data_IF_779117438520
#
_entry.id   IF_779117438520
#
_cell.length_a   1.000
_cell.length_b   1.000
_cell.length_c   1.000
_cell.angle_alpha   90.00
_cell.angle_beta   90.00
_cell.angle_gamma   90.00
#
_symmetry.space_group_name_H-M   'P 1'
#
loop_
_entity.id
_entity.type
_entity.pdbx_description
1 polymer ?
2 branched ?
3 non-polymer ?
4 water ?
#
# COMPACT_ATOMS: atom_id res chain seq x y z
N UNK A 2 -1.06 17.28 -18.38
CA UNK A 2 -1.58 17.52 -17.01
C UNK A 2 -2.77 16.61 -16.73
N UNK A 3 -2.80 15.45 -17.39
CA UNK A 3 -3.89 14.50 -17.20
C UNK A 3 -3.83 13.90 -15.81
N UNK A 4 -5.01 13.66 -15.23
CA UNK A 4 -5.12 13.07 -13.89
C UNK A 4 -4.61 11.63 -13.88
N UNK A 5 -4.21 11.14 -12.68
CA UNK A 5 -3.60 9.81 -12.62
C UNK A 5 -4.42 8.66 -13.26
N UNK A 6 -5.75 8.72 -13.18
CA UNK A 6 -6.62 7.67 -13.74
C UNK A 6 -6.57 7.56 -15.26
N UNK A 7 -6.01 8.59 -15.90
CA UNK A 7 -5.75 8.56 -17.35
C UNK A 7 -4.37 7.99 -17.68
N UNK A 8 -3.48 7.92 -16.68
CA UNK A 8 -2.11 7.46 -16.90
C UNK A 8 -1.81 6.10 -16.32
N UNK A 9 -2.71 5.64 -15.47
CA UNK A 9 -2.56 4.37 -14.79
C UNK A 9 -3.84 3.62 -14.92
N UNK A 10 -3.73 2.29 -14.89
CA UNK A 10 -4.92 1.44 -14.92
C UNK A 10 -5.51 1.36 -13.52
N UNK A 11 -6.48 2.23 -13.25
CA UNK A 11 -7.12 2.28 -11.94
C UNK A 11 -8.50 1.65 -11.98
N UNK A 12 -8.73 0.78 -12.97
CA UNK A 12 -10.04 0.15 -13.16
C UNK A 12 -10.36 -0.80 -12.04
N UNK A 13 -9.31 -1.29 -11.35
CA UNK A 13 -9.49 -2.19 -10.22
C UNK A 13 -8.78 -1.67 -8.98
N UNK A 14 -8.84 -0.36 -8.80
CA UNK A 14 -8.41 0.27 -7.57
C UNK A 14 -9.47 1.29 -7.13
N UNK A 15 -9.70 1.42 -5.84
CA UNK A 15 -10.39 2.60 -5.30
C UNK A 15 -9.38 3.37 -4.45
N UNK A 16 -9.67 4.63 -4.20
CA UNK A 16 -8.74 5.51 -3.48
C UNK A 16 -9.33 5.84 -2.12
N UNK A 17 -8.53 5.61 -1.08
CA UNK A 17 -8.91 6.02 0.27
C UNK A 17 -8.15 7.28 0.66
N UNK A 18 -8.88 8.28 1.18
CA UNK A 18 -8.35 9.62 1.39
C UNK A 18 -8.18 9.98 2.86
N UNK A 19 -7.31 10.99 3.15
CA UNK A 19 -7.03 11.45 4.49
C UNK A 19 -7.79 12.72 4.89
N UNK A 20 -8.89 13.00 4.19
CA UNK A 20 -9.73 14.12 4.61
C UNK A 20 -10.40 13.75 5.93
N UNK A 21 -11.01 14.74 6.60
CA UNK A 21 -11.64 14.49 7.91
C UNK A 21 -12.57 13.27 7.93
N UNK A 22 -13.29 13.06 6.85
CA UNK A 22 -14.29 11.98 6.76
C UNK A 22 -13.84 10.74 5.99
N UNK A 23 -12.53 10.65 5.75
CA UNK A 23 -11.90 9.52 5.03
C UNK A 23 -12.70 9.05 3.82
N UNK A 24 -12.94 9.99 2.91
CA UNK A 24 -13.69 9.80 1.66
C UNK A 24 -13.02 8.77 0.78
N UNK A 25 -13.82 8.04 0.02
CA UNK A 25 -13.30 7.11 -0.95
C UNK A 25 -13.75 7.50 -2.34
N UNK A 26 -12.84 7.34 -3.29
CA UNK A 26 -13.15 7.60 -4.69
C UNK A 26 -13.18 6.28 -5.47
N UNK A 27 -14.28 6.05 -6.19
CA UNK A 27 -14.49 4.79 -6.91
C UNK A 27 -13.53 4.63 -8.08
N UNK A 28 -13.37 3.39 -8.55
CA UNK A 28 -12.57 3.12 -9.74
C UNK A 28 -13.02 3.97 -10.93
N UNK A 29 -14.33 4.05 -11.12
CA UNK A 29 -14.90 4.77 -12.25
C UNK A 29 -14.55 6.26 -12.18
N UNK A 30 -14.66 6.85 -10.99
CA UNK A 30 -14.34 8.27 -10.85
C UNK A 30 -12.84 8.57 -10.95
N UNK A 31 -12.01 7.61 -10.53
CA UNK A 31 -10.58 7.72 -10.81
C UNK A 31 -10.33 7.76 -12.32
N UNK A 32 -11.00 6.87 -13.06
CA UNK A 32 -10.83 6.78 -14.51
C UNK A 32 -11.30 8.05 -15.20
N UNK A 33 -12.33 8.70 -14.63
CA UNK A 33 -12.89 9.93 -15.17
C UNK A 33 -12.02 11.14 -14.91
N UNK A 34 -10.98 10.96 -14.08
CA UNK A 34 -9.99 12.01 -13.87
C UNK A 34 -10.02 12.73 -12.53
N UNK A 35 -10.51 12.05 -11.49
CA UNK A 35 -10.46 12.61 -10.13
C UNK A 35 -9.07 13.09 -9.82
N UNK A 36 -8.98 14.30 -9.27
CA UNK A 36 -7.73 14.85 -8.77
C UNK A 36 -8.03 15.82 -7.64
N UNK A 37 -7.09 15.97 -6.72
CA UNK A 37 -7.23 16.85 -5.58
C UNK A 37 -5.86 17.08 -4.93
N UNK A 38 -5.87 17.81 -3.82
CA UNK A 38 -4.67 18.05 -3.03
C UNK A 38 -4.02 16.74 -2.56
N UNK A 39 -4.83 15.69 -2.46
CA UNK A 39 -4.35 14.40 -1.93
C UNK A 39 -3.84 13.46 -3.00
N UNK A 40 -4.13 13.76 -4.27
CA UNK A 40 -3.97 12.77 -5.34
C UNK A 40 -3.97 13.48 -6.68
N UNK A 41 -2.81 13.48 -7.33
CA UNK A 41 -2.67 14.30 -8.54
C UNK A 41 -1.48 13.87 -9.37
N UNK A 42 -1.43 14.36 -10.59
CA UNK A 42 -0.29 14.11 -11.48
C UNK A 42 0.71 15.26 -11.34
N UNK A 43 1.93 14.91 -11.00
CA UNK A 43 2.95 15.95 -10.87
C UNK A 43 3.57 16.29 -12.22
N UNK A 44 4.49 17.25 -12.24
CA UNK A 44 5.11 17.73 -13.46
C UNK A 44 5.87 16.61 -14.18
N UNK A 45 6.33 15.62 -13.42
CA UNK A 45 7.06 14.49 -13.99
C UNK A 45 6.14 13.32 -14.40
N UNK A 46 4.83 13.53 -14.38
CA UNK A 46 3.86 12.51 -14.76
C UNK A 46 3.50 11.53 -13.65
N UNK A 47 4.16 11.63 -12.50
CA UNK A 47 3.89 10.66 -11.41
C UNK A 47 2.50 10.80 -10.84
N UNK A 48 1.90 9.66 -10.50
CA UNK A 48 0.70 9.63 -9.65
C UNK A 48 1.20 9.94 -8.24
N UNK A 49 0.73 11.05 -7.69
CA UNK A 49 1.31 11.60 -6.50
C UNK A 49 0.28 11.63 -5.40
N UNK A 50 0.68 11.11 -4.23
CA UNK A 50 -0.21 10.95 -3.07
C UNK A 50 0.31 11.85 -1.95
N UNK A 51 -0.55 12.77 -1.51
CA UNK A 51 -0.20 13.66 -0.40
C UNK A 51 -1.16 13.42 0.76
N UNK A 52 -0.61 13.34 1.98
CA UNK A 52 -1.45 13.22 3.17
C UNK A 52 -0.82 13.92 4.35
N UNK A 53 -1.61 14.74 5.07
CA UNK A 53 -1.12 15.38 6.29
C UNK A 53 -1.27 14.49 7.52
N UNK A 54 -0.41 14.71 8.51
CA UNK A 54 -0.42 13.86 9.72
C UNK A 54 -1.70 14.12 10.52
N UNK A 55 -2.35 15.24 10.28
CA UNK A 55 -3.60 15.60 10.97
C UNK A 55 -4.85 15.10 10.23
N UNK A 56 -4.66 14.29 9.18
CA UNK A 56 -5.79 13.82 8.38
C UNK A 56 -6.69 12.85 9.12
N UNK A 57 -7.87 12.62 8.54
CA UNK A 57 -8.82 11.64 9.05
C UNK A 57 -8.23 10.24 8.97
N UNK A 58 -8.64 9.38 9.89
CA UNK A 58 -8.16 8.00 9.89
C UNK A 58 -9.31 7.01 9.82
N UNK A 59 -9.04 5.85 9.21
CA UNK A 59 -10.02 4.77 9.15
C UNK A 59 -10.28 4.18 10.56
N UNK A 60 -11.36 3.42 10.65
CA UNK A 60 -11.89 2.93 11.95
C UNK A 60 -10.87 2.12 12.75
N UNK A 61 -9.97 1.41 12.07
CA UNK A 61 -8.98 0.58 12.77
C UNK A 61 -7.53 1.00 12.56
N UNK A 62 -7.31 2.27 12.19
CA UNK A 62 -5.95 2.78 12.09
C UNK A 62 -5.79 4.06 12.87
N UNK A 63 -4.59 4.26 13.43
CA UNK A 63 -4.19 5.51 14.10
C UNK A 63 -3.71 6.54 13.08
N UNK A 64 -3.50 6.09 11.83
CA UNK A 64 -2.78 6.91 10.86
C UNK A 64 -3.54 7.24 9.57
N UNK A 65 -3.30 8.44 9.01
CA UNK A 65 -4.01 8.87 7.81
C UNK A 65 -3.36 8.29 6.57
N UNK A 66 -4.11 8.25 5.48
CA UNK A 66 -3.58 7.71 4.23
C UNK A 66 -4.18 8.39 3.02
N UNK A 67 -3.37 8.51 1.97
CA UNK A 67 -3.90 8.69 0.62
C UNK A 67 -3.38 7.46 -0.12
N UNK A 68 -4.26 6.49 -0.34
CA UNK A 68 -3.80 5.12 -0.68
C UNK A 68 -4.81 4.35 -1.52
N UNK A 69 -4.32 3.69 -2.56
CA UNK A 69 -5.17 2.85 -3.41
C UNK A 69 -5.40 1.51 -2.72
N UNK A 70 -6.59 0.96 -2.92
CA UNK A 70 -7.04 -0.29 -2.32
C UNK A 70 -7.56 -1.16 -3.48
N UNK A 71 -6.90 -2.30 -3.69
CA UNK A 71 -7.23 -3.14 -4.84
C UNK A 71 -8.65 -3.63 -4.77
N UNK A 72 -9.33 -3.57 -5.91
CA UNK A 72 -10.71 -4.07 -6.02
C UNK A 72 -10.83 -5.06 -7.19
N UNK A 73 -10.73 -6.35 -6.89
CA UNK A 73 -10.98 -7.40 -7.89
C UNK A 73 -12.32 -7.14 -8.59
N UNK A 74 -13.29 -6.75 -7.77
CA UNK A 74 -14.58 -6.29 -8.26
C UNK A 74 -14.71 -4.84 -7.83
N UNK A 75 -14.61 -3.90 -8.79
CA UNK A 75 -14.69 -2.47 -8.45
C UNK A 75 -16.00 -2.06 -7.77
N UNK A 76 -17.01 -2.93 -7.81
CA UNK A 76 -18.32 -2.64 -7.20
C UNK A 76 -18.57 -3.42 -5.91
N UNK A 77 -17.57 -4.18 -5.46
CA UNK A 77 -17.73 -4.93 -4.20
C UNK A 77 -16.40 -5.22 -3.52
N UNK A 78 -16.10 -4.44 -2.49
CA UNK A 78 -14.84 -4.60 -1.76
C UNK A 78 -14.70 -5.93 -1.00
N UNK A 79 -15.78 -6.70 -0.89
CA UNK A 79 -15.76 -8.01 -0.21
C UNK A 79 -15.23 -9.17 -1.08
N UNK A 80 -14.94 -8.89 -2.35
CA UNK A 80 -14.38 -9.88 -3.29
C UNK A 80 -12.86 -9.70 -3.32
N UNK A 81 -12.16 -10.69 -2.76
CA UNK A 81 -10.71 -10.61 -2.57
C UNK A 81 -10.05 -11.95 -2.90
N UNK A 82 -8.72 -11.96 -3.02
CA UNK A 82 -8.03 -13.18 -3.51
C UNK A 82 -7.47 -14.04 -2.38
N UNK A 83 -7.14 -15.30 -2.70
CA UNK A 83 -6.70 -16.23 -1.68
C UNK A 83 -5.21 -16.55 -1.74
N UNK A 84 -4.80 -17.42 -0.81
CA UNK A 84 -3.40 -17.80 -0.66
C UNK A 84 -2.86 -18.64 -1.83
N UNK A 85 -3.72 -19.42 -2.49
CA UNK A 85 -3.26 -20.31 -3.57
C UNK A 85 -3.16 -19.57 -4.88
N UNK A 86 -2.26 -20.01 -5.74
CA UNK A 86 -2.05 -19.37 -7.03
C UNK A 86 -1.02 -18.29 -6.88
N UNK A 87 -0.85 -17.49 -7.94
CA UNK A 87 0.12 -16.39 -7.95
C UNK A 87 -0.57 -15.04 -8.06
N UNK A 88 -0.11 -14.10 -7.24
CA UNK A 88 -0.74 -12.79 -7.10
C UNK A 88 0.40 -11.81 -6.98
N UNK A 89 0.51 -10.88 -7.94
CA UNK A 89 1.71 -10.07 -8.07
C UNK A 89 1.38 -8.61 -8.27
N UNK A 90 2.01 -7.74 -7.49
CA UNK A 90 1.93 -6.29 -7.72
C UNK A 90 3.34 -5.79 -7.99
N UNK A 91 3.48 -5.00 -9.04
CA UNK A 91 4.76 -4.41 -9.39
C UNK A 91 4.58 -2.91 -9.48
N UNK A 92 5.56 -2.19 -9.00
CA UNK A 92 5.48 -0.74 -9.07
C UNK A 92 6.87 -0.13 -9.09
N UNK A 93 6.92 1.12 -9.54
CA UNK A 93 8.13 1.93 -9.40
C UNK A 93 7.71 3.28 -8.85
N UNK A 94 8.53 3.84 -7.99
CA UNK A 94 8.14 5.10 -7.39
C UNK A 94 9.24 5.74 -6.59
N UNK A 95 8.86 6.75 -5.82
CA UNK A 95 9.80 7.40 -4.93
C UNK A 95 9.02 8.07 -3.83
N UNK A 96 9.69 8.32 -2.71
CA UNK A 96 9.10 9.12 -1.66
C UNK A 96 9.86 10.45 -1.66
N UNK A 97 9.09 11.55 -1.69
CA UNK A 97 9.58 12.90 -1.93
C UNK A 97 9.67 13.68 -0.60
N UNK A 98 8.72 13.42 0.30
CA UNK A 98 8.64 14.15 1.56
C UNK A 98 8.08 13.24 2.63
N UNK A 99 8.67 13.34 3.81
CA UNK A 99 8.30 12.52 4.96
C UNK A 99 7.72 13.40 6.07
N UNK A 100 6.92 12.79 6.97
CA UNK A 100 6.43 13.53 8.13
C UNK A 100 7.53 13.54 9.17
N UNK A 101 7.27 14.15 10.32
CA UNK A 101 8.29 14.23 11.36
C UNK A 101 8.81 12.88 11.81
N UNK A 102 7.95 11.86 11.81
CA UNK A 102 8.34 10.51 12.21
C UNK A 102 9.38 9.86 11.25
N UNK A 103 9.46 10.39 10.03
CA UNK A 103 10.37 9.86 9.01
C UNK A 103 9.99 8.50 8.47
N UNK A 104 8.69 8.17 8.55
CA UNK A 104 8.21 6.84 8.19
C UNK A 104 6.85 6.89 7.51
N UNK A 105 6.77 6.25 6.34
CA UNK A 105 5.47 6.02 5.69
C UNK A 105 5.47 4.61 5.15
N UNK A 106 4.28 4.11 4.82
CA UNK A 106 4.12 2.82 4.14
C UNK A 106 3.64 3.12 2.71
N UNK A 107 4.35 2.54 1.74
CA UNK A 107 4.12 2.85 0.32
C UNK A 107 3.46 1.69 -0.47
N UNK A 108 3.36 0.51 0.15
CA UNK A 108 2.71 -0.64 -0.52
C UNK A 108 2.37 -1.66 0.55
N UNK A 109 1.29 -2.41 0.31
CA UNK A 109 0.88 -3.47 1.24
C UNK A 109 0.21 -4.63 0.55
N UNK A 110 0.23 -5.77 1.25
CA UNK A 110 -0.84 -6.76 1.11
C UNK A 110 -1.58 -6.73 2.42
N UNK A 111 -2.90 -6.54 2.34
CA UNK A 111 -3.72 -6.50 3.54
C UNK A 111 -4.61 -7.73 3.58
N UNK A 112 -4.69 -8.38 4.75
CA UNK A 112 -5.65 -9.45 4.94
C UNK A 112 -7.05 -8.92 5.19
N UNK A 113 -8.03 -9.80 4.98
CA UNK A 113 -9.43 -9.45 5.17
C UNK A 113 -10.20 -10.76 5.39
N UNK A 114 -11.25 -10.71 6.22
CA UNK A 114 -12.05 -11.91 6.41
C UNK A 114 -12.97 -12.12 5.21
N UNK A 115 -13.48 -13.34 5.06
CA UNK A 115 -14.36 -13.65 3.92
C UNK A 115 -15.54 -12.67 3.87
N UNK A 116 -16.03 -12.23 5.02
CA UNK A 116 -17.20 -11.36 5.10
C UNK A 116 -16.90 -9.86 4.95
N UNK A 117 -15.63 -9.54 4.67
CA UNK A 117 -15.22 -8.14 4.50
C UNK A 117 -14.75 -7.46 5.76
N UNK A 118 -14.92 -8.13 6.91
CA UNK A 118 -14.44 -7.64 8.20
C UNK A 118 -12.92 -7.52 8.19
N UNK A 119 -12.39 -6.56 8.94
CA UNK A 119 -10.96 -6.30 8.95
C UNK A 119 -10.16 -7.50 9.48
N UNK A 120 -8.98 -7.70 8.91
CA UNK A 120 -8.01 -8.68 9.39
C UNK A 120 -6.63 -8.00 9.35
N UNK A 121 -5.58 -8.67 9.85
CA UNK A 121 -4.27 -7.97 9.88
C UNK A 121 -3.69 -7.66 8.50
N UNK A 122 -2.84 -6.62 8.42
CA UNK A 122 -2.01 -6.49 7.20
C UNK A 122 -1.09 -7.70 7.14
N UNK A 123 -0.76 -8.15 5.92
CA UNK A 123 0.20 -9.24 5.75
C UNK A 123 1.59 -8.72 5.40
N UNK A 124 1.67 -7.83 4.41
CA UNK A 124 2.95 -7.24 4.02
C UNK A 124 2.84 -5.73 4.07
N UNK A 125 3.80 -5.09 4.72
CA UNK A 125 3.86 -3.61 4.73
C UNK A 125 5.24 -3.17 4.27
N UNK A 126 5.27 -2.35 3.22
CA UNK A 126 6.54 -1.81 2.71
C UNK A 126 6.76 -0.48 3.37
N UNK A 127 7.60 -0.48 4.40
CA UNK A 127 7.85 0.71 5.22
C UNK A 127 9.04 1.47 4.65
N UNK A 128 8.80 2.71 4.24
CA UNK A 128 9.86 3.57 3.74
C UNK A 128 10.37 4.56 4.80
N UNK A 129 11.69 4.58 4.94
CA UNK A 129 12.41 5.62 5.69
C UNK A 129 13.54 6.14 4.80
N UNK A 130 14.03 7.34 5.10
CA UNK A 130 15.13 7.89 4.34
C UNK A 130 16.39 7.07 4.61
N UNK A 131 16.67 6.10 3.74
CA UNK A 131 17.85 5.24 3.87
C UNK A 131 17.56 3.74 3.93
N UNK A 132 16.29 3.37 3.99
CA UNK A 132 15.93 1.97 4.07
C UNK A 132 14.45 1.73 3.77
N UNK A 133 14.18 0.67 3.02
CA UNK A 133 12.83 0.14 2.92
C UNK A 133 12.83 -1.15 3.72
N UNK A 134 11.82 -1.32 4.57
CA UNK A 134 11.65 -2.55 5.33
C UNK A 134 10.34 -3.19 4.86
N UNK A 135 10.45 -4.32 4.15
CA UNK A 135 9.27 -5.02 3.67
C UNK A 135 8.89 -6.05 4.75
N UNK A 136 8.01 -5.61 5.66
CA UNK A 136 7.64 -6.36 6.86
C UNK A 136 6.57 -7.37 6.52
N UNK A 137 6.74 -8.61 6.98
CA UNK A 137 5.71 -9.65 6.79
C UNK A 137 5.21 -10.12 8.14
N UNK A 138 3.90 -9.96 8.38
CA UNK A 138 3.27 -10.41 9.63
C UNK A 138 3.42 -11.92 9.83
N UNK A 139 3.64 -12.33 11.09
CA UNK A 139 3.82 -13.75 11.38
C UNK A 139 2.47 -14.48 11.45
N UNK A 140 1.58 -13.95 12.28
CA UNK A 140 0.36 -14.64 12.66
C UNK A 140 -0.90 -13.97 12.12
N UNK A 141 -1.82 -14.82 11.67
CA UNK A 141 -3.05 -14.37 11.02
C UNK A 141 -4.04 -13.71 11.99
N UNK A 142 -3.82 -13.88 13.29
CA UNK A 142 -4.68 -13.26 14.29
C UNK A 142 -4.12 -11.91 14.73
N UNK A 143 -3.00 -11.51 14.12
CA UNK A 143 -2.38 -10.21 14.38
C UNK A 143 -1.43 -10.19 15.56
N UNK A 144 -1.35 -11.32 16.27
CA UNK A 144 -0.45 -11.47 17.42
C UNK A 144 0.95 -11.74 16.93
N UNK A 145 1.90 -11.85 17.85
CA UNK A 145 3.30 -11.98 17.49
C UNK A 145 3.83 -10.68 16.91
N UNK A 146 4.92 -10.79 16.16
CA UNK A 146 5.59 -9.64 15.59
C UNK A 146 5.64 -9.76 14.07
N UNK A 147 6.49 -8.95 13.45
CA UNK A 147 6.71 -9.04 12.01
C UNK A 147 8.10 -9.55 11.70
N UNK A 148 8.22 -10.24 10.57
CA UNK A 148 9.50 -10.59 9.98
C UNK A 148 9.95 -9.37 9.19
N UNK A 149 11.11 -8.81 9.55
CA UNK A 149 11.66 -7.68 8.80
C UNK A 149 12.50 -8.14 7.61
N UNK A 150 12.49 -7.33 6.57
CA UNK A 150 13.32 -7.56 5.41
C UNK A 150 13.83 -6.20 4.98
N UNK A 151 15.07 -5.93 5.36
CA UNK A 151 15.67 -4.62 5.19
C UNK A 151 16.43 -4.48 3.89
N UNK A 152 16.15 -3.37 3.19
CA UNK A 152 16.85 -3.01 1.97
C UNK A 152 17.44 -1.64 2.24
N UNK A 153 18.72 -1.64 2.57
CA UNK A 153 19.34 -0.41 3.05
C UNK A 153 19.97 0.36 1.88
N UNK A 154 20.01 1.68 2.00
CA UNK A 154 20.59 2.53 0.97
C UNK A 154 19.60 3.34 0.14
N UNK A 155 18.33 3.01 0.28
CA UNK A 155 17.26 3.66 -0.51
C UNK A 155 16.89 4.99 0.17
N UNK A 156 17.18 6.09 -0.50
CA UNK A 156 17.08 7.42 0.10
C UNK A 156 15.83 8.17 -0.37
N UNK A 157 15.48 9.22 0.37
CA UNK A 157 14.48 10.18 -0.10
C UNK A 157 14.81 10.62 -1.54
N UNK A 158 13.83 10.51 -2.44
CA UNK A 158 14.01 10.96 -3.82
C UNK A 158 14.51 9.90 -4.77
N UNK A 159 15.09 8.82 -4.23
CA UNK A 159 15.58 7.73 -5.09
C UNK A 159 14.41 6.98 -5.69
N UNK A 160 14.62 6.42 -6.89
CA UNK A 160 13.60 5.65 -7.56
C UNK A 160 13.74 4.20 -7.15
N UNK A 161 12.67 3.64 -6.62
CA UNK A 161 12.63 2.21 -6.30
C UNK A 161 11.70 1.43 -7.20
N UNK A 162 12.13 0.20 -7.49
CA UNK A 162 11.35 -0.75 -8.24
C UNK A 162 11.02 -1.85 -7.28
N UNK A 163 9.72 -2.12 -7.15
CA UNK A 163 9.23 -3.01 -6.12
C UNK A 163 8.33 -4.08 -6.71
N UNK A 164 8.40 -5.26 -6.13
CA UNK A 164 7.42 -6.29 -6.41
C UNK A 164 7.04 -6.95 -5.10
N UNK A 165 5.74 -7.21 -4.94
CA UNK A 165 5.25 -8.04 -3.85
C UNK A 165 4.44 -9.15 -4.50
N UNK A 166 4.84 -10.40 -4.26
CA UNK A 166 4.18 -11.55 -4.89
C UNK A 166 3.80 -12.54 -3.82
N UNK A 167 2.59 -13.09 -3.92
CA UNK A 167 2.23 -14.28 -3.14
C UNK A 167 2.08 -15.43 -4.12
N UNK A 168 2.79 -16.53 -3.88
CA UNK A 168 2.54 -17.76 -4.62
C UNK A 168 2.35 -18.88 -3.60
N UNK A 169 1.16 -19.48 -3.60
CA UNK A 169 0.85 -20.61 -2.71
C UNK A 169 1.27 -20.39 -1.25
N UNK A 170 0.87 -19.26 -0.69
CA UNK A 170 1.08 -19.00 0.73
C UNK A 170 2.48 -18.59 1.13
N UNK A 171 3.32 -18.26 0.14
CA UNK A 171 4.66 -17.71 0.42
C UNK A 171 4.71 -16.30 -0.17
N UNK A 172 5.19 -15.35 0.63
CA UNK A 172 5.34 -13.96 0.15
C UNK A 172 6.77 -13.75 -0.33
N UNK A 173 6.90 -13.19 -1.53
CA UNK A 173 8.19 -12.80 -2.10
C UNK A 173 8.21 -11.28 -2.20
N UNK A 174 9.19 -10.65 -1.54
CA UNK A 174 9.26 -9.20 -1.48
C UNK A 174 10.55 -8.73 -2.14
N UNK A 175 10.42 -7.86 -3.14
CA UNK A 175 11.54 -7.49 -4.00
C UNK A 175 11.71 -5.99 -4.03
N UNK A 176 12.95 -5.56 -3.84
CA UNK A 176 13.32 -4.17 -4.03
C UNK A 176 14.54 -4.13 -4.93
N UNK A 177 14.40 -3.48 -6.08
CA UNK A 177 15.52 -3.33 -7.03
C UNK A 177 16.22 -4.66 -7.34
N UNK A 178 15.43 -5.68 -7.65
CA UNK A 178 15.97 -6.97 -8.10
C UNK A 178 16.44 -7.90 -6.99
N UNK A 179 16.39 -7.40 -5.76
CA UNK A 179 16.79 -8.15 -4.57
C UNK A 179 15.51 -8.68 -3.92
N UNK A 180 15.38 -10.00 -3.89
CA UNK A 180 14.15 -10.66 -3.38
C UNK A 180 14.38 -11.47 -2.10
N UNK A 181 13.45 -11.34 -1.15
CA UNK A 181 13.43 -12.14 0.08
C UNK A 181 12.09 -12.84 0.15
N UNK A 182 12.01 -13.94 0.90
CA UNK A 182 10.74 -14.65 0.99
C UNK A 182 10.41 -14.97 2.43
N UNK A 183 9.10 -15.07 2.70
CA UNK A 183 8.58 -15.48 4.00
C UNK A 183 7.39 -16.41 3.76
N UNK A 184 7.49 -17.63 4.27
CA UNK A 184 6.41 -18.61 4.11
C UNK A 184 5.38 -18.33 5.18
N UNK A 185 4.39 -17.51 4.86
CA UNK A 185 3.44 -17.09 5.88
C UNK A 185 2.41 -18.17 6.25
N UNK A 186 1.88 -18.88 5.26
CA UNK A 186 1.02 -20.02 5.53
C UNK A 186 1.75 -21.08 6.37
N UNK A 187 3.06 -21.18 6.17
CA UNK A 187 3.90 -22.08 6.97
C UNK A 187 4.12 -21.66 8.41
N UNK A 188 4.14 -20.35 8.66
CA UNK A 188 4.22 -19.86 10.03
C UNK A 188 2.87 -20.11 10.74
N UNK A 189 1.77 -19.88 10.02
CA UNK A 189 0.43 -19.97 10.60
C UNK A 189 -0.59 -20.40 9.53
N UNK A 190 -1.13 -21.62 9.69
CA UNK A 190 -2.11 -22.14 8.74
C UNK A 190 -3.40 -21.30 8.74
N UNK A 191 -3.59 -20.52 9.80
CA UNK A 191 -4.71 -19.58 9.89
C UNK A 191 -4.78 -18.57 8.74
N UNK A 192 -3.64 -18.27 8.11
CA UNK A 192 -3.64 -17.37 6.95
C UNK A 192 -4.50 -17.93 5.80
N UNK A 193 -4.69 -19.25 5.79
CA UNK A 193 -5.50 -19.85 4.74
C UNK A 193 -6.99 -19.50 4.91
N UNK A 194 -7.35 -19.03 6.09
CA UNK A 194 -8.74 -18.67 6.42
C UNK A 194 -9.07 -17.23 5.99
N UNK A 195 -8.05 -16.47 5.61
CA UNK A 195 -8.21 -15.06 5.23
C UNK A 195 -8.12 -14.87 3.72
N UNK A 196 -8.62 -13.74 3.23
CA UNK A 196 -8.41 -13.34 1.86
C UNK A 196 -7.53 -12.09 1.88
N UNK A 197 -7.19 -11.57 0.70
CA UNK A 197 -6.14 -10.56 0.60
C UNK A 197 -6.45 -9.55 -0.48
N UNK A 198 -5.94 -8.34 -0.30
CA UNK A 198 -5.90 -7.35 -1.37
C UNK A 198 -4.63 -6.50 -1.31
N UNK A 199 -4.18 -6.02 -2.47
CA UNK A 199 -3.04 -5.10 -2.49
C UNK A 199 -3.44 -3.68 -2.12
N UNK A 200 -2.46 -2.90 -1.65
CA UNK A 200 -2.62 -1.46 -1.47
C UNK A 200 -1.33 -0.81 -1.95
N UNK A 201 -1.44 0.42 -2.43
CA UNK A 201 -0.26 1.19 -2.83
C UNK A 201 -0.57 2.68 -2.73
N UNK A 202 0.35 3.45 -2.15
CA UNK A 202 0.12 4.90 -2.05
C UNK A 202 0.94 5.47 -0.93
N UNK A 203 0.26 6.10 0.02
CA UNK A 203 0.92 6.88 1.06
C UNK A 203 0.16 6.78 2.36
N UNK A 204 0.59 5.84 3.21
CA UNK A 204 -0.04 5.57 4.50
C UNK A 204 0.94 6.10 5.55
N UNK A 205 0.59 7.24 6.11
CA UNK A 205 1.57 8.07 6.85
C UNK A 205 1.72 7.63 8.30
N UNK A 206 2.91 7.17 8.68
CA UNK A 206 3.10 6.64 10.03
C UNK A 206 3.46 7.75 11.00
N UNK A 207 2.57 8.74 11.06
CA UNK A 207 2.71 9.91 11.96
C UNK A 207 1.32 10.53 12.04
N UNK A 208 0.76 10.64 13.24
CA UNK A 208 -0.54 11.29 13.43
C UNK A 208 -0.47 12.53 14.34
N UNK A 209 0.74 13.04 14.53
CA UNK A 209 0.99 14.14 15.46
C UNK A 209 0.53 15.49 14.87
N UNK A 210 0.07 16.42 15.71
CA UNK A 210 -0.44 17.70 15.22
C UNK A 210 0.60 18.54 14.47
N UNK A 211 1.86 18.41 14.86
CA UNK A 211 2.93 19.16 14.20
C UNK A 211 3.80 18.28 13.29
N UNK A 212 3.28 17.10 12.95
CA UNK A 212 4.08 16.14 12.16
C UNK A 212 4.27 16.47 10.68
N UNK A 213 3.54 17.44 10.16
CA UNK A 213 3.70 17.80 8.76
C UNK A 213 2.87 16.90 7.86
N UNK A 214 3.53 16.40 6.82
CA UNK A 214 2.84 15.63 5.79
C UNK A 214 3.85 14.90 4.93
N UNK A 215 3.36 13.95 4.16
CA UNK A 215 4.21 13.15 3.31
C UNK A 215 3.70 13.17 1.86
N UNK A 216 4.64 12.93 0.95
CA UNK A 216 4.38 12.82 -0.49
C UNK A 216 5.10 11.58 -1.01
N UNK A 217 4.32 10.70 -1.64
CA UNK A 217 4.88 9.53 -2.31
C UNK A 217 4.39 9.54 -3.75
N UNK A 218 5.23 9.02 -4.64
CA UNK A 218 4.95 9.01 -6.07
C UNK A 218 5.04 7.61 -6.63
N UNK A 219 4.19 7.33 -7.63
CA UNK A 219 4.32 6.12 -8.47
C UNK A 219 4.46 6.46 -9.94
N UNK A 220 5.36 5.77 -10.63
CA UNK A 220 5.55 5.91 -12.08
C UNK A 220 4.97 4.74 -12.87
N UNK A 221 4.77 3.63 -12.18
CA UNK A 221 4.15 2.44 -12.77
C UNK A 221 3.50 1.66 -11.64
N UNK A 222 2.41 0.96 -11.96
CA UNK A 222 1.67 0.16 -11.00
C UNK A 222 0.86 -0.86 -11.74
N UNK A 223 1.17 -2.13 -11.52
CA UNK A 223 0.40 -3.20 -12.17
C UNK A 223 0.15 -4.34 -11.22
N UNK A 224 -0.98 -5.01 -11.45
CA UNK A 224 -1.35 -6.17 -10.67
C UNK A 224 -1.73 -7.28 -11.64
N UNK A 225 -1.33 -8.49 -11.30
CA UNK A 225 -1.69 -9.68 -12.06
C UNK A 225 -2.05 -10.84 -11.14
N UNK A 226 -3.03 -11.62 -11.54
CA UNK A 226 -3.43 -12.81 -10.79
C UNK A 226 -3.46 -13.99 -11.75
N UNK A 227 -2.73 -15.04 -11.41
CA UNK A 227 -2.46 -16.14 -12.36
C UNK A 227 -2.32 -17.49 -11.67
#
# INVERSE_FOLDING_TARGET
>A
PAAAPGKNFDLSHWKLQLPDANTTEISSANLGLGYTSQYFYTDTDGAMTFWAPTTGGTTANSSYPRSELREMLDPSNSKVNWGWQGTHTMKLSGKTVQLPSSGKIIVAQIHGIMDDGTNAPPLVKAVFQDGQLDMQVKQNSDGTGSDVHNYFTGIKLGDLYNMEIRVTDGVAYVTMNGDTRSVDFVGKDAGWKNLKYYFKAGNFVQDNTSTGGSAIAKLYSLSVSHSNLEHHHHHH
#
